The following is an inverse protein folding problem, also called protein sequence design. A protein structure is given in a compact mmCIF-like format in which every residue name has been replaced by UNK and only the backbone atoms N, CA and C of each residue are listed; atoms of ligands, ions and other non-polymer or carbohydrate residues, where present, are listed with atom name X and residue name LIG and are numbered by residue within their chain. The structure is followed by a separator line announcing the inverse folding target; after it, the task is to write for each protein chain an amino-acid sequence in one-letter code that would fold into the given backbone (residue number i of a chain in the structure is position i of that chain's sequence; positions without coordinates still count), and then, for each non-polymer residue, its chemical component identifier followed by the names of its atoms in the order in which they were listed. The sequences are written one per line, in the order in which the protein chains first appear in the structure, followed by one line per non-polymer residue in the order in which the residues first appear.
data_IF_328358468428
#
_entry.id   IF_328358468428
#
_cell.length_a   1.000
_cell.length_b   1.000
_cell.length_c   1.000
_cell.angle_alpha   90.00
_cell.angle_beta   90.00
_cell.angle_gamma   90.00
#
_symmetry.space_group_name_H-M   'P 1'
#
loop_
_entity.id
_entity.type
_entity.pdbx_description
1 polymer ?
#
# COMPACT_ATOMS: atom_id res chain seq x y z
N UNK A 1 -3.54 -2.64 67.86
CA UNK A 1 -3.32 -0.84 66.99
C UNK A 1 -2.25 -0.23 66.88
N UNK A 2 -1.17 -0.73 65.73
CA UNK A 2 -1.49 -0.85 63.99
C UNK A 2 -0.26 -0.96 63.62
N UNK A 3 -0.26 -1.52 62.42
CA UNK A 3 1.33 -2.05 62.13
C UNK A 3 1.53 -0.89 61.01
N UNK A 4 2.94 -0.93 60.89
CA UNK A 4 3.84 0.16 59.89
C UNK A 4 4.12 -1.04 58.41
N UNK A 5 3.23 -0.86 57.79
CA UNK A 5 3.72 -1.75 56.59
C UNK A 5 3.88 -0.36 55.41
N UNK A 6 5.56 -0.49 55.41
CA UNK A 6 5.98 0.46 54.33
C UNK A 6 5.58 -0.61 52.63
N UNK A 7 5.14 -0.19 51.54
CA UNK A 7 5.28 -1.01 50.37
C UNK A 7 5.27 0.51 49.40
N UNK A 8 6.69 -0.23 48.99
CA UNK A 8 7.24 0.64 47.84
C UNK A 8 6.64 0.49 46.88
N UNK A 9 6.48 1.20 45.63
CA UNK A 9 5.75 1.07 44.96
C UNK A 9 6.53 1.67 43.08
N UNK A 10 7.11 -0.24 43.41
CA UNK A 10 8.14 -0.30 42.06
C UNK A 10 7.61 -0.26 40.98
N UNK A 11 7.83 0.80 40.03
CA UNK A 11 7.07 1.24 38.81
C UNK A 11 6.99 -0.01 38.26
N UNK A 12 6.23 -0.22 37.61
CA UNK A 12 5.85 -1.33 36.47
C UNK A 12 5.96 -0.72 34.93
N UNK A 13 7.21 -0.91 34.86
CA UNK A 13 7.88 -0.29 33.41
C UNK A 13 6.71 -1.16 32.48
N UNK A 14 5.82 -1.33 31.99
CA UNK A 14 5.12 -2.17 30.58
C UNK A 14 5.65 -1.86 29.39
N UNK A 15 6.92 -1.88 29.06
CA UNK A 15 6.85 -1.77 27.80
C UNK A 15 6.03 -2.84 27.23
N UNK A 16 4.78 -2.47 26.81
CA UNK A 16 4.06 -2.94 25.59
C UNK A 16 4.01 -2.06 24.46
N UNK A 17 4.78 -1.35 23.86
CA UNK A 17 5.00 -0.65 23.17
C UNK A 17 5.47 -0.77 21.74
N UNK A 18 6.06 -2.65 21.57
CA UNK A 18 7.22 -2.98 20.39
C UNK A 18 7.15 -4.68 19.93
N UNK A 19 5.86 -5.12 20.22
CA UNK A 19 5.56 -6.30 19.73
C UNK A 19 4.88 -6.45 18.61
N UNK A 20 5.35 -5.30 17.13
CA UNK A 20 5.23 -5.36 16.29
C UNK A 20 6.48 -6.32 15.73
N UNK A 21 6.39 -7.00 15.95
CA UNK A 21 7.66 -7.76 16.03
C UNK A 21 7.43 -8.48 14.54
N UNK A 22 8.70 -8.66 13.75
CA UNK A 22 8.86 -9.11 12.05
C UNK A 22 7.95 -10.20 11.78
N UNK A 23 6.97 -9.27 10.74
CA UNK A 23 6.30 -10.64 10.87
C UNK A 23 6.95 -10.72 9.37
N UNK A 24 7.60 -12.09 9.62
CA UNK A 24 8.40 -13.19 8.63
C UNK A 24 7.05 -12.83 7.23
N UNK A 25 8.23 -12.75 6.09
CA UNK A 25 7.07 -12.42 4.75
C UNK A 25 6.65 -13.83 4.94
N UNK A 26 5.11 -14.34 5.05
CA UNK A 26 4.79 -15.15 4.71
C UNK A 26 4.22 -14.48 2.89
N UNK A 27 5.39 -16.46 3.35
CA UNK A 27 5.09 -17.04 1.59
C UNK A 27 4.22 -17.56 1.89
N UNK A 28 3.07 -17.38 1.06
CA UNK A 28 1.53 -17.80 0.82
C UNK A 28 2.07 -18.38 -0.59
N UNK A 29 2.46 -19.65 -0.90
CA UNK A 29 2.23 -20.18 -1.92
C UNK A 29 1.34 -20.40 -2.31
N UNK A 30 0.99 -19.28 -3.63
CA UNK A 30 -0.27 -18.63 -4.25
C UNK A 30 -0.14 -20.21 -5.49
N UNK A 31 -1.36 -21.36 -5.30
CA UNK A 31 -1.90 -22.15 -5.96
C UNK A 31 -2.29 -21.43 -6.84
N UNK A 32 -2.54 -21.44 -8.05
CA UNK A 32 -3.29 -21.01 -9.62
C UNK A 32 -4.17 -22.21 -10.03
N UNK A 33 -5.37 -22.48 -9.26
CA UNK A 33 -6.19 -23.59 -10.41
C UNK A 33 -6.29 -23.31 -11.99
N UNK A 34 -5.90 -23.77 -12.47
CA UNK A 34 -6.73 -23.95 -13.72
C UNK A 34 -8.13 -23.29 -14.49
N UNK A 35 -8.62 -23.00 -15.38
CA UNK A 35 -9.96 -22.84 -15.68
C UNK A 35 -10.52 -23.65 -16.00
N UNK A 36 -10.19 -24.65 -16.54
CA UNK A 36 -11.05 -26.04 -16.95
C UNK A 36 -10.94 -27.25 -16.40
N UNK A 37 -9.97 -27.50 -15.46
CA UNK A 37 -9.60 -28.91 -14.72
C UNK A 37 -9.08 -28.15 -13.19
N UNK A 38 -8.93 -29.59 -12.65
CA UNK A 38 -8.52 -29.22 -11.15
C UNK A 38 -6.77 -28.97 -11.16
N UNK A 39 -6.18 -29.09 -11.88
CA UNK A 39 -4.70 -28.70 -12.19
C UNK A 39 -4.22 -27.47 -11.47
N UNK A 40 -3.13 -27.43 -10.52
CA UNK A 40 -2.44 -26.24 -9.69
C UNK A 40 -1.37 -26.28 -10.79
N UNK A 41 -0.70 -24.77 -10.81
CA UNK A 41 0.49 -24.29 -11.23
C UNK A 41 0.85 -22.99 -10.38
N UNK A 42 2.30 -22.60 -10.10
CA UNK A 42 2.80 -21.62 -9.47
C UNK A 42 2.97 -20.38 -10.09
N UNK A 43 2.49 -20.22 -11.53
CA UNK A 43 2.48 -19.07 -11.77
C UNK A 43 0.98 -18.90 -12.54
N UNK A 44 0.99 -17.47 -13.20
CA UNK A 44 -0.27 -17.49 -13.82
C UNK A 44 -0.25 -17.63 -15.71
N UNK A 45 0.90 -17.22 -16.11
CA UNK A 45 1.32 -17.85 -17.27
C UNK A 45 1.40 -18.68 -17.51
N UNK A 46 2.08 -19.71 -16.62
CA UNK A 46 2.18 -21.08 -17.31
C UNK A 46 0.59 -21.87 -17.18
N UNK A 47 -0.46 -22.14 -16.45
CA UNK A 47 -1.65 -21.39 -16.53
C UNK A 47 -2.44 -21.22 -17.78
N UNK A 48 -2.54 -19.96 -17.87
CA UNK A 48 -2.68 -19.61 -19.21
C UNK A 48 -2.20 -20.39 -20.27
N UNK A 49 -0.51 -20.34 -20.65
CA UNK A 49 -0.22 -21.53 -21.80
C UNK A 49 -0.89 -23.20 -21.88
N UNK A 50 -1.41 -23.87 -20.75
CA UNK A 50 -1.61 -24.69 -20.08
C UNK A 50 -3.50 -25.08 -20.90
N UNK A 51 -4.15 -23.75 -20.95
CA UNK A 51 -5.40 -23.87 -21.37
C UNK A 51 -5.22 -23.25 -23.02
N UNK A 52 -4.20 -22.41 -23.24
CA UNK A 52 -4.05 -22.67 -24.77
C UNK A 52 -3.86 -23.72 -25.21
N UNK A 53 -2.99 -24.51 -24.54
CA UNK A 53 -2.51 -25.55 -25.22
C UNK A 53 -3.81 -26.63 -25.72
N UNK A 54 -4.16 -26.91 -24.01
CA UNK A 54 -4.62 -28.18 -23.42
C UNK A 54 -6.67 -27.80 -24.34
N UNK A 55 -7.00 -26.91 -24.02
CA UNK A 55 -8.47 -26.37 -24.54
C UNK A 55 -8.86 -25.73 -25.45
N UNK A 56 -7.83 -25.40 -26.27
CA UNK A 56 -7.30 -24.16 -26.94
C UNK A 56 -8.17 -22.85 -26.79
N UNK A 57 -8.07 -22.86 -25.55
CA UNK A 57 -9.08 -21.19 -25.15
C UNK A 57 -7.71 -20.27 -24.38
N UNK A 58 -8.04 -19.01 -25.08
CA UNK A 58 -7.21 -17.88 -24.37
C UNK A 58 -7.69 -16.68 -23.91
N UNK A 59 -7.61 -16.59 -22.40
CA UNK A 59 -8.30 -16.01 -21.41
C UNK A 59 -8.08 -14.45 -22.00
N UNK A 60 -7.29 -13.87 -22.10
CA UNK A 60 -6.43 -12.39 -22.82
C UNK A 60 -7.07 -12.23 -24.16
N UNK A 61 -6.96 -13.25 -25.09
CA UNK A 61 -7.59 -12.79 -26.35
C UNK A 61 -9.31 -12.42 -26.33
N UNK A 62 -10.00 -13.72 -25.34
CA UNK A 62 -11.53 -13.30 -24.60
C UNK A 62 -11.64 -11.68 -24.23
N UNK A 63 -10.71 -11.29 -23.22
CA UNK A 63 -10.68 -10.07 -22.93
C UNK A 63 -10.80 -9.31 -23.25
N UNK A 64 -9.69 -8.80 -24.50
CA UNK A 64 -9.53 -7.73 -25.56
C UNK A 64 -10.76 -8.12 -26.50
N UNK A 65 -11.05 -9.27 -26.88
CA UNK A 65 -12.05 -9.06 -27.78
C UNK A 65 -13.10 -8.41 -27.65
N UNK A 66 -13.83 -9.28 -26.45
CA UNK A 66 -14.77 -8.83 -25.18
C UNK A 66 -14.52 -7.19 -25.01
N UNK A 67 -13.36 -6.47 -25.00
CA UNK A 67 -13.39 -5.30 -24.65
C UNK A 67 -13.60 -5.08 -23.36
N UNK A 68 -13.29 -6.12 -21.93
CA UNK A 68 -13.96 -6.37 -20.73
C UNK A 68 -12.94 -5.22 -19.63
N UNK A 69 -13.64 -4.84 -18.90
CA UNK A 69 -12.98 -4.27 -17.64
C UNK A 69 -12.41 -5.33 -16.42
N UNK A 70 -12.11 -5.05 -15.69
CA UNK A 70 -11.40 -5.95 -14.47
C UNK A 70 -12.86 -6.82 -14.23
N UNK A 71 -13.89 -5.67 -14.11
CA UNK A 71 -15.51 -6.69 -13.51
C UNK A 71 -15.71 -7.88 -14.64
N UNK A 72 -15.63 -7.28 -16.10
CA UNK A 72 -16.15 -8.33 -16.98
C UNK A 72 -15.19 -9.59 -16.75
N UNK A 73 -14.08 -9.08 -16.79
CA UNK A 73 -12.67 -10.20 -16.66
C UNK A 73 -13.12 -11.21 -15.25
N UNK A 74 -13.73 -11.03 -14.49
CA UNK A 74 -14.01 -11.44 -13.01
C UNK A 74 -15.23 -12.61 -13.61
N UNK A 75 -16.04 -11.85 -14.21
CA UNK A 75 -17.37 -12.70 -14.83
C UNK A 75 -17.18 -13.74 -16.18
N UNK A 76 -16.15 -13.11 -16.94
CA UNK A 76 -15.64 -14.38 -17.30
C UNK A 76 -15.38 -15.67 -17.09
N UNK A 77 -14.32 -15.13 -16.50
CA UNK A 77 -13.30 -16.45 -15.40
C UNK A 77 -14.44 -16.77 -14.65
N UNK A 78 -15.09 -16.73 -13.71
CA UNK A 78 -16.49 -17.54 -13.34
C UNK A 78 -17.63 -18.04 -14.19
N UNK A 79 -17.55 -17.47 -15.25
CA UNK A 79 -18.71 -18.09 -15.97
C UNK A 79 -17.91 -19.38 -16.66
N UNK A 80 -16.65 -19.91 -16.86
CA UNK A 80 -15.59 -20.63 -17.45
C UNK A 80 -16.04 -21.84 -16.37
N UNK A 81 -15.55 -21.11 -14.95
CA UNK A 81 -15.67 -22.22 -13.79
C UNK A 81 -17.31 -22.56 -13.64
N UNK A 82 -17.97 -21.90 -13.90
CA UNK A 82 -19.50 -22.82 -13.60
C UNK A 82 -19.80 -23.41 -14.77
N UNK A 83 -19.51 -23.15 -15.87
CA UNK A 83 -19.66 -24.07 -17.05
C UNK A 83 -19.32 -25.64 -16.53
N UNK A 84 -17.34 -25.61 -16.28
CA UNK A 84 -17.24 -26.56 -16.21
C UNK A 84 -17.50 -27.27 -14.95
N UNK A 85 -18.04 -26.91 -13.75
CA UNK A 85 -18.60 -27.43 -12.46
C UNK A 85 -19.66 -27.91 -12.76
N UNK A 86 -20.67 -27.61 -13.45
CA UNK A 86 -21.71 -28.42 -13.94
C UNK A 86 -21.65 -29.06 -15.55
N UNK A 87 -20.15 -29.23 -16.09
CA UNK A 87 -20.41 -30.34 -16.70
C UNK A 87 -21.21 -29.88 -18.21
N UNK A 88 -20.80 -28.45 -18.43
CA UNK A 88 -21.84 -27.73 -19.77
C UNK A 88 -20.80 -27.43 -20.58
N UNK A 89 -21.25 -27.64 -22.29
CA UNK A 89 -20.52 -27.17 -22.62
C UNK A 89 -20.34 -26.05 -22.82
N UNK A 90 -19.08 -24.69 -22.89
CA UNK A 90 -19.20 -24.01 -23.45
C UNK A 90 -19.26 -23.44 -24.60
N UNK A 91 -19.69 -22.10 -25.47
CA UNK A 91 -20.06 -21.82 -26.52
C UNK A 91 -18.81 -21.85 -27.25
N UNK A 92 -18.96 -22.00 -28.86
CA UNK A 92 -17.81 -22.09 -29.15
C UNK A 92 -17.21 -20.49 -29.73
N UNK A 93 -17.92 -19.62 -29.52
CA UNK A 93 -17.47 -18.42 -29.15
C UNK A 93 -18.17 -17.49 -27.80
N UNK A 94 -17.55 -17.29 -26.87
CA UNK A 94 -18.41 -16.22 -26.00
C UNK A 94 -18.57 -14.80 -25.86
N UNK A 95 -19.86 -14.59 -26.08
CA UNK A 95 -20.09 -13.09 -26.68
C UNK A 95 -20.39 -12.40 -25.27
N UNK A 96 -20.49 -11.30 -24.97
CA UNK A 96 -20.95 -9.89 -24.08
C UNK A 96 -22.19 -10.78 -23.10
N UNK A 97 -23.21 -11.28 -23.59
CA UNK A 97 -24.29 -11.52 -22.92
C UNK A 97 -24.03 -12.98 -22.46
N UNK A 98 -23.45 -13.83 -22.47
CA UNK A 98 -23.21 -14.85 -22.01
C UNK A 98 -22.51 -14.82 -20.66
N UNK A 99 -22.24 -13.57 -19.99
CA UNK A 99 -21.23 -13.33 -18.79
C UNK A 99 -21.75 -11.97 -18.31
N UNK A 100 -22.81 -11.57 -18.84
CA UNK A 100 -23.71 -10.25 -18.62
C UNK A 100 -24.37 -10.40 -17.53
N UNK A 101 -24.82 -12.17 -16.61
CA UNK A 101 -25.79 -11.98 -15.15
C UNK A 101 -24.61 -11.85 -14.30
N UNK A 102 -25.15 -11.18 -13.56
CA UNK A 102 -24.75 -10.55 -11.98
C UNK A 102 -24.20 -11.74 -11.34
N UNK A 103 -25.03 -13.26 -11.42
CA UNK A 103 -24.50 -14.67 -10.83
C UNK A 103 -22.83 -14.53 -11.11
N UNK A 104 -22.04 -13.88 -11.32
CA UNK A 104 -20.91 -14.47 -12.20
C UNK A 104 -19.74 -13.41 -11.41
N UNK A 105 -20.31 -12.34 -10.87
CA UNK A 105 -19.59 -11.60 -9.57
C UNK A 105 -18.92 -12.59 -8.28
N UNK A 106 -19.82 -13.75 -8.35
CA UNK A 106 -19.71 -14.27 -7.12
C UNK A 106 -18.67 -15.02 -7.30
N UNK A 107 -17.40 -15.27 -6.55
CA UNK A 107 -16.71 -16.12 -6.94
C UNK A 107 -17.06 -17.95 -6.95
N UNK A 108 -16.26 -18.67 -7.97
CA UNK A 108 -17.03 -20.09 -7.79
C UNK A 108 -16.33 -20.89 -7.44
N UNK A 109 -15.01 -20.58 -6.84
CA UNK A 109 -14.01 -21.21 -6.56
C UNK A 109 -13.39 -20.14 -4.82
N UNK A 110 -13.49 -20.77 -4.18
CA UNK A 110 -12.65 -20.65 -2.79
C UNK A 110 -11.10 -19.85 -2.74
N UNK A 111 -10.60 -18.74 -2.60
CA UNK A 111 -9.46 -18.04 -2.65
C UNK A 111 -8.61 -18.62 -4.21
N UNK A 112 -9.12 -17.83 -5.05
CA UNK A 112 -9.19 -18.10 -6.21
C UNK A 112 -7.92 -17.19 -7.07
N UNK A 113 -6.81 -17.85 -6.90
CA UNK A 113 -5.88 -16.72 -6.82
C UNK A 113 -5.89 -15.84 -8.39
N UNK A 114 -6.30 -16.78 -9.74
CA UNK A 114 -6.55 -16.07 -10.69
C UNK A 114 -7.39 -15.13 -11.03
N UNK A 115 -8.79 -14.67 -10.20
CA UNK A 115 -9.15 -13.63 -9.72
C UNK A 115 -8.25 -12.19 -9.24
N UNK A 116 -7.56 -12.54 -8.27
CA UNK A 116 -6.36 -11.91 -7.63
C UNK A 116 -5.53 -11.16 -8.74
N UNK A 117 -5.02 -12.08 -9.45
CA UNK A 117 -4.16 -11.34 -10.25
C UNK A 117 -4.32 -11.04 -12.14
N UNK A 118 -5.79 -10.85 -12.15
CA UNK A 118 -6.53 -10.22 -13.32
C UNK A 118 -5.82 -8.84 -13.43
N UNK A 119 -5.65 -7.70 -12.21
CA UNK A 119 -5.41 -6.51 -12.57
C UNK A 119 -4.18 -6.32 -13.31
N UNK A 120 -3.28 -7.39 -12.74
CA UNK A 120 -1.49 -7.32 -13.35
C UNK A 120 -1.75 -7.43 -14.66
N UNK A 121 -2.81 -8.48 -15.15
CA UNK A 121 -3.11 -9.24 -16.56
C UNK A 121 -3.58 -7.90 -17.36
N UNK A 122 -4.85 -7.35 -16.69
CA UNK A 122 -5.62 -5.85 -17.74
C UNK A 122 -5.00 -4.63 -17.50
N UNK A 123 -3.13 -4.68 -16.54
CA UNK A 123 -2.37 -3.51 -16.39
C UNK A 123 -1.31 -3.99 -17.57
N UNK A 124 -1.25 -4.74 -18.27
CA UNK A 124 -0.08 -5.14 -19.17
C UNK A 124 -1.13 -5.41 -20.34
N UNK A 125 -2.78 -5.66 -20.55
CA UNK A 125 -3.25 -5.10 -22.10
C UNK A 125 -3.88 -3.66 -21.85
N UNK A 126 -3.68 -3.36 -21.39
CA UNK A 126 -3.98 -2.07 -21.61
C UNK A 126 -2.60 -0.95 -21.96
N UNK A 127 -1.92 -1.34 -21.81
CA UNK A 127 -0.33 -0.84 -22.30
C UNK A 127 -0.27 -1.42 -23.95
N UNK A 128 -1.07 -2.30 -24.19
CA UNK A 128 -1.37 -2.75 -25.60
C UNK A 128 -2.55 -2.29 -26.61
N UNK A 129 -3.35 -1.64 -25.78
CA UNK A 129 -4.29 -0.82 -26.74
C UNK A 129 -3.81 0.50 -26.93
N UNK A 130 -2.83 0.69 -26.38
CA UNK A 130 -2.21 2.13 -27.39
C UNK A 130 -1.07 1.10 -27.87
N UNK A 131 -1.35 0.55 -28.90
CA UNK A 131 -0.15 -0.29 -30.01
C UNK A 131 1.01 0.22 -29.76
N UNK A 132 1.78 -1.21 -29.07
CA UNK A 132 3.44 -1.57 -28.97
C UNK A 132 4.78 -1.02 -30.03
N UNK A 133 3.72 -0.46 -30.91
CA UNK A 133 4.61 0.53 -32.14
C UNK A 133 5.05 1.68 -31.41
N UNK A 134 4.41 2.63 -30.39
CA UNK A 134 4.79 3.47 -29.92
C UNK A 134 5.22 3.49 -28.56
N UNK A 135 5.08 3.17 -27.49
CA UNK A 135 6.08 2.89 -26.06
C UNK A 135 7.74 2.22 -26.13
N UNK A 136 7.70 1.35 -27.19
CA UNK A 136 9.14 0.81 -27.56
C UNK A 136 9.86 2.14 -27.95
N UNK A 137 8.93 3.18 -28.39
CA UNK A 137 10.16 4.24 -29.10
C UNK A 137 9.37 5.80 -28.39
N UNK A 138 8.74 6.12 -27.29
CA UNK A 138 9.62 7.13 -27.03
C UNK A 138 10.71 7.11 -27.54
N UNK A 139 10.82 8.71 -28.20
CA UNK A 139 12.19 8.32 -29.21
C UNK A 139 13.16 7.84 -27.86
N UNK A 140 14.16 7.29 -28.43
CA UNK A 140 15.17 7.46 -27.37
C UNK A 140 16.20 8.93 -26.89
N UNK A 141 15.73 9.38 -27.64
CA UNK A 141 16.22 10.97 -27.70
C UNK A 141 15.31 11.67 -26.40
N UNK A 142 13.55 11.03 -26.38
CA UNK A 142 12.93 11.72 -25.28
C UNK A 142 13.28 11.85 -23.71
N UNK A 143 13.86 10.34 -23.80
CA UNK A 143 14.35 9.35 -22.56
C UNK A 143 15.77 9.83 -22.29
N UNK A 144 16.41 10.40 -22.86
CA UNK A 144 17.57 11.06 -23.26
C UNK A 144 17.55 12.36 -22.84
N UNK A 145 16.56 13.14 -23.33
CA UNK A 145 16.30 14.22 -23.01
C UNK A 145 15.95 14.55 -21.59
N UNK A 146 14.80 13.95 -21.39
CA UNK A 146 14.40 14.07 -19.37
C UNK A 146 16.04 13.03 -19.00
N UNK A 147 16.86 12.63 -19.48
CA UNK A 147 17.52 11.96 -18.12
C UNK A 147 18.68 12.84 -17.89
N UNK A 148 19.31 14.03 -19.33
CA UNK A 148 19.54 15.20 -18.87
C UNK A 148 19.08 16.15 -17.93
N UNK A 149 17.65 16.28 -18.72
CA UNK A 149 16.85 17.12 -17.41
C UNK A 149 17.02 16.83 -16.49
N UNK A 150 16.87 15.60 -15.75
CA UNK A 150 17.01 15.02 -14.30
C UNK A 150 18.88 15.35 -13.68
N UNK A 151 19.43 14.96 -14.28
CA UNK A 151 21.08 15.22 -13.93
C UNK A 151 21.34 16.22 -14.05
N UNK A 152 20.63 17.91 -14.86
CA UNK A 152 21.03 18.77 -14.53
C UNK A 152 19.92 19.61 -13.28
N UNK A 153 19.02 18.91 -13.17
CA UNK A 153 18.51 19.63 -11.64
C UNK A 153 19.06 18.43 -10.62
N UNK A 154 19.60 17.96 -10.62
CA UNK A 154 20.34 16.75 -9.67
C UNK A 154 21.67 17.62 -9.56
N UNK A 155 22.22 18.27 -10.34
CA UNK A 155 23.61 19.33 -10.28
C UNK A 155 22.88 21.06 -9.74
N UNK A 156 21.93 21.24 -10.03
CA UNK A 156 21.50 22.54 -9.21
C UNK A 156 20.93 22.28 -8.15
N UNK A 157 20.25 21.03 -7.39
CA UNK A 157 20.13 20.80 -6.05
C UNK A 157 21.54 20.47 -5.68
N UNK A 158 22.42 19.65 -5.92
CA UNK A 158 23.56 20.13 -5.03
C UNK A 158 24.66 21.27 -4.77
N UNK A 159 24.42 21.82 -6.14
CA UNK A 159 24.54 23.64 -5.87
C UNK A 159 23.99 24.20 -5.02
N UNK A 160 22.70 23.99 -5.36
CA UNK A 160 21.70 25.05 -3.58
C UNK A 160 22.07 24.43 -2.20
N UNK A 161 22.49 23.12 -1.96
CA UNK A 161 22.62 22.16 -0.78
C UNK A 161 24.04 22.83 -0.72
N UNK A 162 25.26 22.57 -1.42
CA UNK A 162 26.41 23.44 -0.94
C UNK A 162 26.16 24.76 -0.78
N UNK A 163 26.01 25.80 -1.22
CA UNK A 163 25.70 26.95 -0.59
C UNK A 163 24.54 27.57 0.39
N UNK A 164 23.85 26.46 0.75
CA UNK A 164 23.20 26.77 1.67
C UNK A 164 24.11 26.15 3.03
N UNK A 165 24.78 25.19 2.59
CA UNK A 165 25.93 24.67 3.39
C UNK A 165 26.83 25.82 4.29
N UNK A 166 26.96 26.33 3.37
CA UNK A 166 28.48 27.04 3.25
C UNK A 166 27.73 28.67 3.94
N UNK A 167 26.29 28.89 3.55
CA UNK A 167 25.31 30.31 4.49
C UNK A 167 25.29 30.16 5.72
N UNK A 168 24.91 28.49 5.93
CA UNK A 168 24.61 27.98 7.57
C UNK A 168 26.05 28.18 8.60
N UNK A 169 27.07 28.16 7.24
CA UNK A 169 28.60 27.68 8.51
C UNK A 169 28.87 28.97 8.83
N UNK A 170 28.64 30.18 7.95
CA UNK A 170 29.37 31.59 7.74
C UNK A 170 28.51 31.70 8.89
N UNK A 171 27.15 31.41 9.01
CA UNK A 171 25.78 32.27 9.85
C UNK A 171 26.38 31.19 11.34
N UNK A 172 26.66 30.43 11.38
CA UNK A 172 27.04 29.43 12.48
C UNK A 172 28.36 30.30 13.11
N UNK A 173 29.48 30.11 12.35
CA UNK A 173 31.10 31.33 12.71
C UNK A 173 30.91 32.95 12.78
N UNK A 174 29.59 33.09 12.23
CA UNK A 174 29.54 34.96 12.75
C UNK A 174 28.81 34.89 14.19
N UNK A 175 27.75 33.67 14.58
CA UNK A 175 27.10 33.82 15.90
C UNK A 175 27.86 33.00 17.25
N UNK A 176 28.53 32.16 16.79
CA UNK A 176 29.42 31.43 17.47
C UNK A 176 31.09 31.61 17.67
N UNK A 177 31.99 32.27 16.22
CA UNK A 177 33.18 33.26 16.23
C UNK A 177 33.08 34.24 17.11
N UNK A 178 33.10 33.44 18.72
CA UNK A 178 33.84 34.52 19.36
C UNK A 178 35.26 34.76 18.98
N UNK A 179 35.33 36.37 18.97
CA UNK A 179 36.43 37.13 19.19
C UNK A 179 36.24 37.89 20.47
N UNK A 180 37.20 37.80 21.50
CA UNK A 180 36.59 37.40 22.98
C UNK A 180 37.07 39.55 22.71
N UNK A 181 35.39 40.52 22.25
CA UNK A 181 35.99 41.55 22.91
C UNK A 181 34.18 42.33 23.25
N UNK A 182 34.15 42.51 24.29
CA UNK A 182 33.22 43.96 24.71
C UNK A 182 31.60 44.17 24.29
N UNK A 183 30.86 43.53 25.09
CA UNK A 183 30.00 44.52 25.65
C UNK A 183 28.73 45.23 24.93
N UNK A 184 27.34 44.76 24.92
CA UNK A 184 26.47 45.76 24.77
C UNK A 184 25.15 44.91 25.86
N UNK A 185 24.11 45.49 25.92
CA UNK A 185 23.38 45.52 27.19
C UNK A 185 22.05 44.68 26.59
N UNK A 186 21.72 44.00 27.65
CA UNK A 186 20.18 43.37 27.45
C UNK A 186 19.13 43.82 27.26
N UNK A 187 18.60 43.34 25.88
CA UNK A 187 17.19 43.28 25.59
C UNK A 187 16.59 42.07 26.14
N UNK A 188 15.01 42.94 26.98
CA UNK A 188 14.49 42.04 27.57
C UNK A 188 13.73 41.03 26.51
N UNK A 189 13.53 39.78 26.26
CA UNK A 189 12.77 38.74 25.79
C UNK A 189 11.57 38.79 25.91
N UNK A 190 10.19 38.81 25.17
CA UNK A 190 8.75 39.03 25.56
C UNK A 190 8.60 37.11 25.52
N UNK A 191 7.69 37.51 26.50
CA UNK A 191 6.79 36.50 27.15
C UNK A 191 6.63 34.93 26.32
N UNK A 192 7.52 34.32 26.90
CA UNK A 192 7.21 32.94 26.47
C UNK A 192 6.00 32.53 26.02
N UNK A 193 5.00 32.21 25.05
CA UNK A 193 3.69 31.49 24.73
C UNK A 193 3.96 30.04 24.66
N UNK A 194 4.46 29.54 24.92
CA UNK A 194 4.95 27.81 25.17
C UNK A 194 4.85 27.45 26.10
N UNK A 195 4.46 28.38 27.43
CA UNK A 195 3.72 27.50 28.62
C UNK A 195 2.30 27.01 28.05
N UNK A 196 1.35 28.14 27.21
CA UNK A 196 0.16 28.01 26.98
C UNK A 196 -0.18 26.51 26.25
N UNK A 197 0.67 26.12 25.65
CA UNK A 197 0.30 24.83 24.59
C UNK A 197 0.01 23.97 25.87
N UNK A 198 0.93 23.63 26.59
CA UNK A 198 1.13 22.20 27.49
C UNK A 198 -0.15 22.33 28.57
N UNK A 199 -0.36 23.87 29.18
CA UNK A 199 -1.88 24.16 30.26
C UNK A 199 -3.12 23.61 29.17
N UNK A 200 -3.22 23.65 28.06
CA UNK A 200 -4.37 23.23 27.74
C UNK A 200 -4.97 21.70 27.16
N UNK A 201 -3.93 20.71 27.96
CA UNK A 201 -4.38 19.49 27.99
C UNK A 201 -4.72 18.71 29.11
N UNK A 202 -4.13 19.78 30.29
CA UNK A 202 -3.95 19.05 31.61
C UNK A 202 -5.23 19.50 32.26
N UNK A 203 -6.08 19.89 31.10
CA UNK A 203 -7.09 20.90 32.24
C UNK A 203 -9.15 19.80 31.78
N UNK A 204 -8.43 18.31 30.36
CA UNK A 204 -9.51 17.51 30.17
C UNK A 204 -9.49 16.15 31.23
N UNK A 205 -8.87 15.92 31.74
CA UNK A 205 -8.57 14.58 32.72
C UNK A 205 -10.10 14.45 33.27
N UNK A 206 -10.61 13.15 32.24
CA UNK A 206 -11.96 12.64 32.57
C UNK A 206 -11.52 12.07 34.18
N UNK A 207 -12.53 12.31 34.53
CA UNK A 207 -12.90 11.31 36.06
C UNK A 207 -13.97 10.32 35.76
N UNK A 208 -13.86 9.19 35.87
CA UNK A 208 -14.79 8.26 35.74
C UNK A 208 -15.84 8.17 36.92
N UNK A 209 -17.17 8.57 36.54
CA UNK A 209 -18.38 8.78 37.54
C UNK A 209 -18.67 7.28 37.68
N UNK A 210 -18.19 6.41 38.65
CA UNK A 210 -18.38 4.96 38.59
C UNK A 210 -19.80 5.25 40.14
N UNK A 211 -20.93 5.36 39.63
CA UNK A 211 -22.00 5.07 40.99
C UNK A 211 -22.20 3.46 40.88
N UNK A 212 -22.07 3.56 42.61
CA UNK A 212 -22.05 2.30 42.95
C UNK A 212 -23.24 1.62 43.13
N UNK A 213 -23.54 0.10 42.32
CA UNK A 213 -25.28 -0.54 43.09
C UNK A 213 -25.03 -0.43 44.40
N UNK A 214 -26.55 -0.46 44.65
CA UNK A 214 -26.24 -1.09 46.25
C UNK A 214 -27.49 -1.85 46.15
N UNK A 215 -27.30 -3.33 46.28
CA UNK A 215 -28.06 -4.03 46.98
C UNK A 215 -28.19 -4.27 48.32
N UNK A 216 -29.64 -4.56 48.91
CA UNK A 216 -30.81 -5.51 49.80
C UNK A 216 -30.00 -5.22 51.33
N UNK A 217 -31.22 -4.70 52.22
CA UNK A 217 -31.47 -5.61 53.22
C UNK A 217 -32.48 -4.92 53.53
N UNK A 218 -33.90 -5.13 54.46
CA UNK A 218 -34.73 -6.23 54.16
C UNK A 218 -36.23 -6.14 54.34
#
# INVERSE_FOLDING_TARGET
MGTNSASSWEGSNTSEGSNWLDVEPDMENIEIVSLFDDVTFSTLPAMLDYCKKQYRFDLLDNIQRLRLDFLGAVRLTNFIRTQVRDKSTLPKQISREDIEDERYLSPVLNNDAVLFSLDEILGVMSQDEETPANKAKAPIDELLDRNKRLEAELYTVRERFTNYRLAVEQTLDRRWGVDDVLHSPLIPRPKDTSNSYFESYAANGTEPQNSKTLAIED
#
